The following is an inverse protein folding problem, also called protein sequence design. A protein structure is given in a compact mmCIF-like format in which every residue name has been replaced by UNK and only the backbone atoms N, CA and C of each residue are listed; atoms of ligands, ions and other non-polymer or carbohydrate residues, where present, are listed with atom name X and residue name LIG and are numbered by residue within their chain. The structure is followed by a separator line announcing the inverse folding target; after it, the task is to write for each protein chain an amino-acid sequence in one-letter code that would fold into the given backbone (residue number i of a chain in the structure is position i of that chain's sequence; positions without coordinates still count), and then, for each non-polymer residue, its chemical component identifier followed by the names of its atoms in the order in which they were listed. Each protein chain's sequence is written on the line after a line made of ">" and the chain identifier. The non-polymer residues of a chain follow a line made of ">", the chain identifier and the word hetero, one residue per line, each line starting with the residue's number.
data_IF_894188357437
#
_entry.id   IF_894188357437
#
_cell.length_a   1.000
_cell.length_b   1.000
_cell.length_c   1.000
_cell.angle_alpha   90.00
_cell.angle_beta   90.00
_cell.angle_gamma   90.00
#
_symmetry.space_group_name_H-M   'P 1'
#
loop_
_entity.id
_entity.type
_entity.pdbx_description
1 polymer ?
#
# COMPACT_ATOMS: atom_id res chain seq x y z
N UNK A 1 -7.73 7.91 9.60
CA UNK A 1 -7.32 7.14 8.35
C UNK A 1 -6.24 8.15 7.53
N UNK A 2 -5.31 7.60 8.13
CA UNK A 2 -4.01 8.39 7.33
C UNK A 2 -3.85 8.05 5.80
N UNK A 3 -3.07 8.84 5.12
CA UNK A 3 -2.97 8.50 3.75
C UNK A 3 -1.24 8.74 3.26
N UNK A 4 -1.44 7.85 2.20
CA UNK A 4 -0.23 7.21 1.32
C UNK A 4 -0.34 7.74 0.51
N UNK A 5 0.71 8.63 -0.33
CA UNK A 5 0.85 8.81 -1.60
C UNK A 5 1.30 7.71 -2.45
N UNK A 6 0.35 7.22 -3.24
CA UNK A 6 1.41 6.22 -4.12
C UNK A 6 2.17 7.09 -5.52
N UNK A 7 2.96 6.87 -5.69
CA UNK A 7 4.15 7.60 -6.38
C UNK A 7 3.55 6.84 -8.23
N UNK A 8 3.21 6.37 -8.19
CA UNK A 8 2.82 5.51 -9.53
C UNK A 8 2.22 6.43 -10.53
N UNK A 9 1.57 7.30 -10.04
CA UNK A 9 0.72 8.16 -10.61
C UNK A 9 1.62 9.72 -11.17
N UNK A 10 2.67 9.53 -10.24
CA UNK A 10 3.84 11.41 -10.73
C UNK A 10 4.66 11.00 -12.31
N UNK A 11 5.24 12.27 -12.62
CA UNK A 11 5.84 12.66 -13.57
C UNK A 11 7.32 11.80 -12.92
N UNK A 12 7.70 11.09 -13.61
CA UNK A 12 9.10 10.26 -12.71
C UNK A 12 10.19 11.60 -13.18
N UNK A 13 10.29 12.21 -14.31
CA UNK A 13 11.01 12.91 -14.31
C UNK A 13 11.17 14.09 -13.12
N UNK A 14 10.18 14.56 -12.39
CA UNK A 14 9.99 15.05 -11.29
C UNK A 14 10.19 14.36 -10.11
N UNK A 15 10.18 12.96 -9.87
CA UNK A 15 9.77 12.51 -8.92
C UNK A 15 10.51 13.12 -7.58
N UNK A 16 11.33 13.70 -7.86
CA UNK A 16 11.77 14.03 -6.68
C UNK A 16 11.53 15.20 -5.90
N UNK A 17 11.02 16.19 -6.81
CA UNK A 17 9.95 17.24 -6.41
C UNK A 17 8.96 17.02 -5.91
N UNK A 18 8.43 15.99 -6.46
CA UNK A 18 6.78 15.36 -5.96
C UNK A 18 7.11 15.23 -4.88
N UNK A 19 8.40 14.21 -3.94
CA UNK A 19 8.66 13.55 -2.83
C UNK A 19 8.57 14.83 -2.15
N UNK A 20 9.45 15.79 -2.11
CA UNK A 20 9.60 16.85 -1.36
C UNK A 20 8.43 17.68 -0.93
N UNK A 21 7.60 18.23 -1.97
CA UNK A 21 6.22 18.55 -2.37
C UNK A 21 5.30 17.85 -0.83
N UNK A 22 5.13 16.60 -1.00
CA UNK A 22 4.24 15.51 -0.20
C UNK A 22 4.92 15.69 1.04
N UNK A 23 6.27 15.68 1.40
CA UNK A 23 6.88 15.47 3.06
C UNK A 23 6.71 17.37 3.41
N UNK A 24 6.58 18.11 2.84
CA UNK A 24 5.92 19.57 2.88
C UNK A 24 4.83 19.51 3.39
N UNK A 25 3.82 19.10 2.96
CA UNK A 25 2.51 18.85 2.76
C UNK A 25 2.07 17.95 4.85
N UNK A 26 3.50 17.65 4.80
CA UNK A 26 2.98 16.79 6.12
C UNK A 26 3.14 15.24 6.25
N UNK A 27 2.92 14.79 5.05
CA UNK A 27 3.69 12.89 5.06
C UNK A 27 4.48 12.21 5.54
N UNK A 28 4.03 11.48 6.15
CA UNK A 28 4.99 10.57 6.62
C UNK A 28 5.40 9.15 6.26
N UNK A 29 4.47 8.62 4.80
CA UNK A 29 4.44 7.18 4.24
C UNK A 29 4.12 7.19 3.05
N UNK A 30 4.95 6.64 2.11
CA UNK A 30 5.00 7.04 0.87
C UNK A 30 4.79 4.87 0.20
N UNK A 31 3.99 5.43 -0.05
CA UNK A 31 3.79 3.86 -1.27
C UNK A 31 4.26 3.75 -2.32
N UNK A 32 4.73 2.47 -2.90
CA UNK A 32 5.58 2.09 -3.96
C UNK A 32 5.16 0.68 -4.63
N UNK A 33 4.10 1.64 -5.66
CA UNK A 33 3.59 0.37 -6.77
C UNK A 33 5.02 -0.40 -8.06
N UNK A 34 5.33 -1.63 -7.08
CA UNK A 34 6.48 -1.99 -8.36
C UNK A 34 5.79 -3.51 -8.96
N UNK A 35 6.11 -3.02 -10.10
CA UNK A 35 4.97 -4.17 -11.09
C UNK A 35 6.77 -4.85 -11.85
N UNK A 36 6.87 -5.68 -12.42
CA UNK A 36 7.63 -6.50 -13.45
C UNK A 36 6.81 -6.70 -14.85
N UNK A 37 5.80 -6.22 -15.26
CA UNK A 37 4.88 -6.31 -16.74
C UNK A 37 4.67 -7.68 -16.89
N UNK A 38 5.08 -8.76 -15.80
CA UNK A 38 4.58 -10.25 -15.77
C UNK A 38 3.12 -10.50 -15.71
N UNK A 39 3.30 -10.01 -13.58
CA UNK A 39 2.39 -10.26 -12.74
C UNK A 39 1.11 -9.75 -13.44
N UNK A 40 0.65 -8.21 -13.61
CA UNK A 40 0.11 -7.28 -13.44
C UNK A 40 -0.83 -7.88 -15.23
N UNK A 41 -2.23 -7.70 -15.32
CA UNK A 41 -2.82 -8.03 -16.18
C UNK A 41 -2.55 -7.20 -17.75
N UNK A 42 -1.90 -5.92 -17.35
CA UNK A 42 -1.91 -4.88 -18.40
C UNK A 42 -0.46 -4.28 -19.02
N UNK A 43 0.55 -5.63 -18.37
CA UNK A 43 1.88 -5.66 -18.63
C UNK A 43 2.93 -4.33 -17.75
N UNK A 44 2.14 -3.62 -17.26
CA UNK A 44 2.83 -2.20 -16.66
C UNK A 44 4.56 -2.73 -16.03
N UNK A 45 5.38 -2.14 -16.20
CA UNK A 45 6.60 -2.27 -15.67
C UNK A 45 6.23 -0.79 -15.14
N UNK A 46 6.95 -0.73 -13.79
CA UNK A 46 7.50 0.05 -13.16
C UNK A 46 8.86 1.00 -12.53
N UNK A 47 8.86 0.50 -11.57
CA UNK A 47 10.61 0.58 -10.65
C UNK A 47 11.02 -0.89 -10.30
N UNK A 48 12.47 -0.35 -9.56
CA UNK A 48 13.01 -2.26 -9.46
C UNK A 48 13.52 -1.52 -7.91
N UNK A 49 14.61 -2.02 -7.23
CA UNK A 49 15.36 -1.39 -5.62
C UNK A 49 16.28 -0.12 -5.96
N UNK A 50 16.65 0.02 -7.42
CA UNK A 50 17.90 0.92 -7.27
C UNK A 50 16.67 2.41 -7.34
N UNK A 51 15.47 2.39 -7.66
CA UNK A 51 14.36 3.46 -7.68
C UNK A 51 13.96 3.61 -6.17
N UNK A 52 14.11 2.54 -5.49
CA UNK A 52 13.40 2.63 -4.20
C UNK A 52 14.86 3.38 -2.73
N UNK A 53 15.88 2.73 -3.40
CA UNK A 53 17.26 3.22 -3.01
C UNK A 53 17.21 4.64 -3.18
N UNK A 54 17.14 5.35 -3.79
CA UNK A 54 16.91 6.70 -4.60
C UNK A 54 16.22 7.83 -3.59
N UNK A 55 14.56 7.17 -3.02
CA UNK A 55 13.69 7.40 -3.00
C UNK A 55 14.20 7.16 -1.08
N UNK A 56 14.78 6.42 -0.79
CA UNK A 56 14.98 6.09 0.71
C UNK A 56 16.19 7.53 0.84
N UNK A 57 17.71 7.46 0.45
CA UNK A 57 18.68 8.80 0.29
C UNK A 57 17.97 10.05 0.02
N UNK A 58 16.74 10.16 -0.45
CA UNK A 58 16.40 11.64 -0.94
C UNK A 58 15.19 11.96 0.63
N UNK A 59 14.72 10.94 0.90
CA UNK A 59 13.52 10.92 1.69
C UNK A 59 13.86 11.10 3.47
N UNK A 60 15.13 10.07 4.03
CA UNK A 60 15.63 10.16 5.08
C UNK A 60 15.13 8.81 5.75
N UNK A 61 15.22 8.25 7.05
CA UNK A 61 14.93 7.35 7.71
C UNK A 61 13.74 7.79 8.42
N UNK A 62 12.92 9.09 8.46
CA UNK A 62 12.00 9.68 9.32
C UNK A 62 10.71 9.15 8.38
N UNK A 63 10.58 8.85 6.80
CA UNK A 63 9.79 8.45 6.17
C UNK A 63 9.32 6.99 6.28
N UNK A 64 8.00 6.74 6.46
CA UNK A 64 7.87 5.21 6.36
C UNK A 64 7.87 5.11 4.77
N UNK A 65 8.43 3.94 4.24
CA UNK A 65 8.12 3.61 2.95
C UNK A 65 7.85 2.17 2.76
N UNK A 66 6.53 1.82 2.00
CA UNK A 66 6.37 0.89 1.71
C UNK A 66 6.67 0.10 0.53
N UNK A 67 6.98 -1.18 0.28
CA UNK A 67 6.98 -1.52 -1.07
C UNK A 67 5.96 -2.79 -1.52
N UNK A 68 4.83 -2.12 -2.58
CA UNK A 68 3.77 -2.90 -2.78
C UNK A 68 4.23 -4.26 -4.35
N UNK A 69 4.47 -5.36 -4.21
CA UNK A 69 4.82 -5.93 -4.70
C UNK A 69 4.10 -7.00 -5.90
N UNK A 70 3.80 -6.47 -7.11
CA UNK A 70 2.63 -6.92 -8.07
C UNK A 70 3.84 -7.73 -8.86
N UNK A 71 4.53 -8.39 -8.80
CA UNK A 71 5.34 -9.01 -9.56
C UNK A 71 5.53 -10.66 -9.51
N UNK A 72 6.17 -11.25 -10.11
CA UNK A 72 5.82 -12.97 -10.10
C UNK A 72 6.84 -13.79 -8.90
N UNK A 73 8.16 -12.80 -8.60
CA UNK A 73 8.97 -13.23 -7.94
C UNK A 73 9.40 -12.61 -6.49
N UNK A 74 8.30 -12.72 -6.25
CA UNK A 74 8.14 -11.66 -4.77
C UNK A 74 8.78 -12.43 -3.95
N UNK A 75 8.70 -13.82 -3.62
CA UNK A 75 9.61 -14.43 -2.31
C UNK A 75 11.16 -14.59 -2.71
N UNK A 76 11.45 -14.44 -3.98
CA UNK A 76 12.87 -14.33 -4.37
C UNK A 76 13.18 -13.54 -4.54
N UNK A 77 13.03 -12.69 -4.70
CA UNK A 77 13.21 -10.44 -4.83
C UNK A 77 13.15 -9.93 -3.68
N UNK A 78 12.10 -10.03 -2.46
CA UNK A 78 11.39 -9.20 -1.75
C UNK A 78 12.79 -8.43 -0.55
N UNK A 79 14.08 -9.52 -0.48
CA UNK A 79 15.41 -9.04 0.14
C UNK A 79 15.86 -7.75 -0.49
N UNK A 80 16.12 -7.68 -1.87
CA UNK A 80 16.19 -6.60 -2.75
C UNK A 80 15.57 -5.11 -2.05
N UNK A 81 14.52 -5.28 -1.95
CA UNK A 81 13.38 -3.98 -1.48
C UNK A 81 13.42 -3.63 -0.19
N UNK A 82 13.84 -4.41 0.78
CA UNK A 82 14.09 -4.76 2.27
C UNK A 82 15.43 -3.58 2.26
N UNK A 83 16.74 -4.13 1.48
CA UNK A 83 17.96 -3.58 1.33
C UNK A 83 17.73 -2.07 0.34
N UNK A 84 17.15 -1.58 -0.44
CA UNK A 84 16.73 -0.53 -0.83
C UNK A 84 16.35 0.27 -0.23
N UNK A 85 16.04 -0.15 1.52
CA UNK A 85 15.39 1.05 2.58
C UNK A 85 13.77 0.98 2.72
N UNK A 86 12.94 0.25 2.19
CA UNK A 86 11.35 -0.55 2.28
C UNK A 86 11.80 -0.71 4.12
N UNK A 87 10.74 -0.18 4.29
CA UNK A 87 10.18 -0.24 5.73
C UNK A 87 9.32 -1.53 6.19
N UNK A 88 8.44 -1.57 4.90
CA UNK A 88 7.51 -2.58 4.77
C UNK A 88 7.26 -3.30 3.55
N UNK A 89 7.08 -4.70 3.64
CA UNK A 89 7.00 -5.43 2.16
C UNK A 89 5.81 -5.92 2.24
N UNK A 90 4.79 -5.67 1.02
CA UNK A 90 3.45 -6.01 0.71
C UNK A 90 3.40 -6.69 -0.50
N UNK A 91 3.02 -8.04 -0.43
CA UNK A 91 3.16 -8.97 -1.62
C UNK A 91 1.62 -9.65 -1.61
N UNK A 92 1.20 -9.65 -2.79
CA UNK A 92 -0.35 -10.40 -3.12
C UNK A 92 -0.21 -11.64 -3.05
N UNK A 93 -1.20 -12.18 -1.78
CA UNK A 93 -1.20 -13.76 -1.75
C UNK A 93 -1.57 -14.75 -2.50
N UNK A 94 -2.08 -13.92 -3.56
CA UNK A 94 -2.02 -14.86 -5.04
C UNK A 94 -0.69 -14.86 -6.03
N UNK A 95 0.06 -14.29 -5.39
CA UNK A 95 1.48 -14.53 -6.12
C UNK A 95 2.70 -14.94 -5.08
N UNK A 96 2.08 -15.91 -3.76
CA UNK A 96 3.02 -16.65 -2.99
C UNK A 96 2.33 -17.67 -3.59
N UNK A 97 3.79 -18.81 -2.95
CA UNK A 97 3.46 -19.71 -2.94
C UNK A 97 3.44 -20.88 -1.24
N UNK A 98 4.31 -19.91 -0.75
CA UNK A 98 4.15 -20.34 1.21
C UNK A 98 4.13 -18.86 1.51
N UNK A 99 2.91 -18.56 2.45
CA UNK A 99 2.69 -17.24 2.62
C UNK A 99 3.76 -17.36 4.15
N UNK A 100 3.35 -18.43 4.79
CA UNK A 100 4.32 -18.90 6.24
C UNK A 100 5.84 -18.08 5.73
N UNK A 101 6.56 -18.87 5.07
CA UNK A 101 8.04 -18.95 4.74
C UNK A 101 8.30 -17.55 4.86
N UNK A 102 7.94 -17.11 3.58
CA UNK A 102 7.49 -15.52 3.05
C UNK A 102 8.01 -14.41 4.19
N UNK A 103 6.52 -14.75 5.31
CA UNK A 103 6.27 -13.71 5.95
C UNK A 103 7.59 -14.04 7.26
N UNK A 104 8.02 -15.11 7.64
CA UNK A 104 8.42 -15.42 9.06
C UNK A 104 9.93 -14.64 8.14
N UNK A 105 10.53 -15.00 6.82
CA UNK A 105 12.04 -14.41 6.14
C UNK A 105 11.75 -12.78 6.58
N UNK A 106 10.73 -12.17 6.12
CA UNK A 106 10.81 -10.66 6.32
C UNK A 106 10.98 -9.82 7.59
N UNK A 107 9.94 -10.38 8.62
CA UNK A 107 10.50 -10.46 10.62
C UNK A 107 11.23 -10.69 10.43
N UNK A 108 12.36 -11.51 10.19
CA UNK A 108 13.39 -12.00 10.64
C UNK A 108 14.74 -11.05 10.26
N UNK A 109 14.54 -10.47 9.20
CA UNK A 109 15.29 -8.85 8.54
C UNK A 109 15.16 -8.16 8.85
N UNK A 110 14.12 -8.04 10.16
CA UNK A 110 13.52 -7.04 10.68
C UNK A 110 13.08 -6.03 10.42
N UNK A 111 11.92 -6.03 9.01
CA UNK A 111 11.14 -5.42 8.32
C UNK A 111 9.53 -5.83 9.02
N UNK A 112 8.19 -4.95 8.47
CA UNK A 112 7.21 -5.00 8.16
C UNK A 112 7.15 -5.77 7.01
N UNK A 113 6.03 -6.58 7.54
CA UNK A 113 5.14 -7.43 6.62
C UNK A 113 3.55 -7.29 6.11
N UNK A 114 3.24 -7.33 5.46
CA UNK A 114 2.06 -7.20 4.55
C UNK A 114 1.25 -7.76 3.78
N UNK A 115 0.29 -8.58 3.79
CA UNK A 115 -0.23 -9.28 2.33
C UNK A 115 -1.85 -8.26 1.79
N UNK A 116 -1.31 -8.70 -0.06
CA UNK A 116 -2.13 -7.98 -0.10
C UNK A 116 -3.27 -8.71 -0.80
N UNK A 117 -4.49 -8.66 -1.36
CA UNK A 117 -5.95 -8.91 -1.55
C UNK A 117 -6.38 -8.68 -2.97
N UNK A 118 -6.45 -9.33 -4.18
CA UNK A 118 -7.45 -8.64 -4.51
C UNK A 118 -8.62 -8.66 -4.38
N UNK A 119 -9.66 -7.61 -5.64
CA UNK A 119 -10.81 -7.53 -5.38
C UNK A 119 -11.64 -8.43 -5.45
N UNK A 120 -11.25 -9.78 -6.39
CA UNK A 120 -11.91 -10.94 -6.31
C UNK A 120 -12.02 -12.27 -5.24
N UNK A 121 -10.42 -11.62 -4.62
CA UNK A 121 -9.82 -12.80 -3.85
C UNK A 121 -10.69 -13.22 -2.02
N UNK A 122 -10.73 -14.11 -1.90
CA UNK A 122 -11.88 -14.24 -0.10
C UNK A 122 -10.27 -13.37 0.39
N UNK A 123 -11.47 -12.97 1.91
CA UNK A 123 -10.75 -12.93 3.12
C UNK A 123 -9.78 -14.33 3.79
N UNK A 124 -10.86 -15.25 3.46
CA UNK A 124 -10.40 -16.74 4.31
C UNK A 124 -8.82 -16.81 3.75
N UNK A 125 -8.13 -16.38 2.65
CA UNK A 125 -6.92 -16.73 2.12
C UNK A 125 -5.75 -15.91 3.06
N UNK A 126 -6.19 -14.59 3.44
CA UNK A 126 -5.17 -14.25 4.24
C UNK A 126 -5.66 -14.33 6.04
N UNK A 127 -6.68 -14.87 6.35
CA UNK A 127 -6.99 -14.82 7.48
C UNK A 127 -6.21 -15.77 8.32
N UNK A 128 -5.68 -16.55 8.22
CA UNK A 128 -4.47 -17.94 9.00
C UNK A 128 -3.86 -16.78 9.16
N UNK A 129 -3.22 -15.77 8.49
CA UNK A 129 -1.71 -14.87 8.84
C UNK A 129 -1.74 -14.15 9.87
N UNK A 130 -3.29 -13.80 9.87
CA UNK A 130 -3.16 -12.22 10.00
C UNK A 130 -2.59 -11.56 11.46
N UNK A 131 -2.69 -12.63 12.29
CA UNK A 131 -2.12 -12.83 13.50
C UNK A 131 -0.22 -12.57 13.51
N UNK A 132 0.18 -12.53 12.24
CA UNK A 132 1.83 -12.35 12.02
C UNK A 132 2.15 -11.24 11.02
N UNK A 133 1.49 -10.54 10.43
CA UNK A 133 1.24 -9.34 9.68
C UNK A 133 1.12 -8.12 10.56
N UNK A 134 2.11 -7.18 10.02
CA UNK A 134 1.59 -5.90 10.27
C UNK A 134 0.36 -5.03 9.63
N UNK A 135 0.28 -5.35 8.35
CA UNK A 135 -0.67 -4.56 7.80
C UNK A 135 -0.96 -5.89 6.46
N UNK A 136 -2.33 -5.92 6.48
CA UNK A 136 -3.69 -6.26 5.17
C UNK A 136 -3.89 -4.69 4.61
N UNK A 137 -3.28 -5.41 3.10
CA UNK A 137 -4.02 -4.36 2.26
C UNK A 137 -4.92 -4.94 1.06
N UNK A 138 -6.23 -4.34 1.06
CA UNK A 138 -7.48 -4.36 0.43
C UNK A 138 -6.77 -3.81 -1.23
N UNK A 139 -6.88 -4.48 -2.11
CA UNK A 139 -7.13 -3.24 -3.68
C UNK A 139 -8.21 -3.22 -3.72
N UNK A 140 -8.79 -2.24 -3.79
CA UNK A 140 -10.45 -1.33 -4.58
C UNK A 140 -10.36 -0.81 -6.27
N UNK A 141 -9.03 -1.33 -6.77
CA UNK A 141 -9.23 -1.58 -8.38
C UNK A 141 -8.48 -3.04 -9.04
N UNK A 142 -8.54 -3.31 -9.84
CA UNK A 142 -7.72 -4.48 -10.43
C UNK A 142 -6.41 -3.90 -10.50
N UNK A 143 -5.44 -4.75 -9.86
CA UNK A 143 -3.76 -4.06 -10.15
C UNK A 143 -3.74 -3.53 -11.37
N UNK A 144 -2.34 -2.90 -11.38
CA UNK A 144 -1.55 -2.95 -12.52
C UNK A 144 -1.05 -1.63 -13.17
N UNK A 145 -2.46 -0.58 -12.81
CA UNK A 145 -2.29 1.08 -13.45
C UNK A 145 -3.05 1.89 -12.57
N UNK A 146 -2.80 3.37 -12.73
CA UNK A 146 -3.23 4.25 -11.58
C UNK A 146 -4.68 4.58 -12.00
N UNK A 147 -5.12 5.71 -11.42
CA UNK A 147 -6.13 6.44 -11.90
C UNK A 147 -7.43 6.23 -12.56
N UNK A 148 -7.68 4.23 -11.81
CA UNK A 148 -8.73 3.71 -12.49
C UNK A 148 -10.49 4.32 -11.08
N UNK A 149 -11.32 3.75 -11.43
CA UNK A 149 -12.13 3.93 -10.57
C UNK A 149 -12.73 3.04 -9.47
N UNK A 150 -12.74 3.73 -8.58
CA UNK A 150 -13.10 3.03 -7.24
C UNK A 150 -13.91 1.95 -6.89
N UNK A 151 -14.14 0.76 -6.36
CA UNK A 151 -14.44 -0.51 -6.13
C UNK A 151 -15.50 -0.64 -5.16
N UNK A 152 -16.30 -0.08 -5.29
CA UNK A 152 -17.25 -0.13 -3.63
C UNK A 152 -17.58 -1.26 -3.00
N UNK A 153 -17.53 -2.64 -4.14
CA UNK A 153 -17.88 -4.18 -3.76
C UNK A 153 -16.81 -4.37 -2.68
N UNK A 154 -15.78 -3.94 -2.66
CA UNK A 154 -15.09 -4.52 -1.58
C UNK A 154 -15.23 -4.21 0.39
N UNK A 155 -16.01 -3.16 -0.12
CA UNK A 155 -16.77 -2.91 1.57
C UNK A 155 -16.82 -4.05 2.48
N UNK A 156 -17.57 -5.20 2.42
CA UNK A 156 -17.56 -6.07 3.23
C UNK A 156 -16.35 -7.02 3.31
N UNK A 157 -16.08 -6.83 2.29
CA UNK A 157 -13.79 -7.70 2.44
C UNK A 157 -13.45 -6.53 3.49
N UNK A 158 -13.89 -5.29 3.35
CA UNK A 158 -12.86 -4.73 4.27
C UNK A 158 -13.65 -4.39 5.53
N UNK A 159 -14.45 -4.56 6.14
CA UNK A 159 -15.15 -4.81 7.27
C UNK A 159 -15.00 -5.73 8.18
N UNK A 160 -14.53 -7.33 6.94
CA UNK A 160 -14.51 -8.54 7.53
C UNK A 160 -13.19 -8.88 8.23
N UNK A 161 -12.41 -8.05 7.56
CA UNK A 161 -11.17 -8.06 7.92
C UNK A 161 -11.05 -7.09 9.20
N UNK A 162 -11.64 -5.68 9.06
CA UNK A 162 -11.79 -5.37 10.29
C UNK A 162 -12.28 -5.81 11.55
N UNK A 163 -13.19 -6.62 11.60
CA UNK A 163 -14.03 -7.32 12.67
C UNK A 163 -13.34 -8.54 13.14
N UNK A 164 -11.87 -8.81 12.18
CA UNK A 164 -11.38 -10.28 12.34
C UNK A 164 -9.95 -9.23 13.71
N UNK A 165 -9.65 -8.07 12.71
CA UNK A 165 -8.64 -7.36 13.49
C UNK A 165 -9.05 -7.12 14.96
N UNK A 166 -10.05 -6.61 14.76
CA UNK A 166 -10.40 -5.96 16.48
C UNK A 166 -10.72 -7.39 16.96
N UNK A 167 -11.22 -8.08 16.70
CA UNK A 167 -11.51 -9.58 17.34
C UNK A 167 -10.09 -9.93 18.09
N UNK A 168 -8.91 -10.46 17.14
CA UNK A 168 -7.78 -10.42 17.36
C UNK A 168 -6.83 -9.31 18.84
N UNK A 169 -7.29 -7.82 18.66
CA UNK A 169 -6.69 -6.72 19.54
C UNK A 169 -7.72 -7.21 20.47
N UNK A 170 -8.73 -7.74 20.46
CA UNK A 170 -9.18 -7.97 21.86
C UNK A 170 -9.27 -9.08 23.02
N UNK A 171 -8.71 -9.95 21.75
CA UNK A 171 -8.26 -11.29 23.25
C UNK A 171 -6.86 -11.05 23.63
N UNK A 172 -6.03 -9.88 23.27
CA UNK A 172 -4.63 -9.53 23.66
C UNK A 172 -3.30 -9.89 22.24
N UNK A 173 -4.20 -10.10 21.17
CA UNK A 173 -3.24 -10.36 19.84
C UNK A 173 -2.98 -8.98 19.33
N UNK A 174 -2.00 -8.34 18.24
CA UNK A 174 -1.51 -7.65 17.94
C UNK A 174 -1.84 -6.89 17.21
N UNK A 175 -2.42 -5.62 16.78
CA UNK A 175 -3.25 -4.73 16.23
C UNK A 175 -2.56 -4.69 14.56
N UNK A 176 -2.91 -5.49 13.24
CA UNK A 176 -2.27 -5.39 12.16
C UNK A 176 -3.19 -3.98 11.32
N UNK A 177 -2.54 -3.51 10.95
CA UNK A 177 -3.52 -1.89 10.03
C UNK A 177 -4.53 -2.54 8.91
N UNK A 178 -5.04 -2.04 8.28
CA UNK A 178 -5.73 -2.61 7.34
C UNK A 178 -5.59 -1.07 6.36
N UNK A 179 -5.37 -1.42 5.31
CA UNK A 179 -4.91 -0.32 4.55
C UNK A 179 -5.70 -0.82 2.93
N UNK A 180 -6.15 0.30 2.47
CA UNK A 180 -7.06 0.12 1.15
C UNK A 180 -6.00 0.72 -0.12
N UNK A 181 -6.33 0.14 -0.92
CA UNK A 181 -5.54 1.10 -2.69
C UNK A 181 -6.51 0.87 -4.00
N UNK A 182 -6.50 2.29 -4.73
CA UNK A 182 -7.01 1.77 -5.68
C UNK A 182 -8.65 3.09 -5.62
N UNK A 183 -8.21 4.12 -6.32
CA UNK A 183 -9.37 4.88 -6.67
C UNK A 183 -9.81 5.59 -5.27
N UNK A 184 -9.12 5.86 -4.34
CA UNK A 184 -9.36 6.63 -3.62
C UNK A 184 -9.16 8.29 -3.18
N UNK A 185 -10.17 9.16 -3.05
CA UNK A 185 -10.38 10.59 -3.56
C UNK A 185 -11.43 10.91 -2.58
N UNK A 186 -11.03 12.40 -2.28
CA UNK A 186 -11.94 13.27 -1.27
C UNK A 186 -13.57 13.15 -1.55
N UNK A 187 -14.13 12.95 -2.63
CA UNK A 187 -15.53 12.20 -2.90
C UNK A 187 -15.62 11.07 -2.38
N UNK A 188 -15.05 10.27 -1.89
CA UNK A 188 -15.16 9.13 -1.47
C UNK A 188 -14.51 8.60 0.09
N UNK A 189 -13.79 9.30 0.66
CA UNK A 189 -12.46 8.85 1.11
C UNK A 189 -13.04 9.17 2.83
N UNK A 190 -14.57 9.92 3.14
CA UNK A 190 -15.40 9.57 4.09
C UNK A 190 -16.01 7.99 4.32
N UNK A 191 -16.65 7.92 2.72
CA UNK A 191 -16.90 6.40 2.79
C UNK A 191 -16.34 5.31 3.45
N UNK A 192 -14.53 5.24 2.63
CA UNK A 192 -13.37 4.51 3.04
C UNK A 192 -13.41 4.69 4.45
N UNK A 193 -12.86 5.87 5.20
CA UNK A 193 -12.83 5.52 6.74
C UNK A 193 -13.88 4.90 7.15
N UNK A 194 -15.68 5.27 6.98
CA UNK A 194 -16.61 4.68 7.74
C UNK A 194 -16.56 2.72 7.55
N UNK A 195 -15.37 2.12 6.89
CA UNK A 195 -15.57 0.87 7.05
C UNK A 195 -14.15 0.25 8.15
N UNK A 196 -13.72 1.57 8.44
CA UNK A 196 -12.52 1.01 9.85
C UNK A 196 -11.51 0.83 8.69
N UNK A 197 -10.92 1.17 7.63
CA UNK A 197 -9.49 1.53 6.82
C UNK A 197 -8.75 2.46 8.08
N UNK A 198 -7.24 1.73 8.22
CA UNK A 198 -6.40 2.67 8.80
C UNK A 198 -5.75 3.72 8.24
N UNK A 199 -5.38 3.19 6.91
CA UNK A 199 -4.32 3.83 5.95
C UNK A 199 -5.02 3.89 4.83
N UNK A 200 -5.35 4.90 3.64
CA UNK A 200 -5.77 4.57 2.30
C UNK A 200 -4.23 4.97 1.80
N UNK A 201 -3.86 4.62 0.51
CA UNK A 201 -3.39 4.83 -0.48
C UNK A 201 -3.90 5.51 -1.80
N UNK A 202 -3.29 6.71 -1.95
CA UNK A 202 -4.18 7.70 -2.82
C UNK A 202 -2.79 8.32 -3.87
N UNK A 203 -2.76 7.97 -4.96
CA UNK A 203 -2.18 8.53 -6.67
C UNK A 203 -2.74 9.64 -6.78
N UNK A 204 -3.93 9.55 -8.19
CA UNK A 204 -4.09 10.68 -8.76
C UNK A 204 -5.14 11.73 -8.62
N UNK A 205 -5.94 11.38 -6.68
CA UNK A 205 -6.78 11.71 -5.65
C UNK A 205 -5.64 12.69 -5.41
N UNK A 206 -4.49 12.82 -4.97
CA UNK A 206 -2.98 13.57 -3.94
C UNK A 206 -1.74 14.17 -5.52
N UNK A 207 -1.95 13.22 -6.60
CA UNK A 207 -0.79 13.92 -7.16
C UNK A 207 -1.63 13.73 -8.42
N UNK A 208 -2.06 15.58 -8.71
CA UNK A 208 -2.87 15.59 -9.97
C UNK A 208 -2.51 17.22 -10.62
N UNK A 209 -2.82 17.64 -12.03
CA UNK A 209 -2.43 18.98 -12.29
C UNK A 209 -3.52 20.03 -11.46
N UNK A 210 -4.32 19.67 -10.82
CA UNK A 210 -5.57 20.35 -10.28
C UNK A 210 -5.55 21.43 -9.12
N UNK A 211 -4.21 20.86 -8.33
CA UNK A 211 -3.85 21.36 -7.18
C UNK A 211 -2.60 21.02 -6.77
N UNK A 212 -1.84 21.76 -5.69
CA UNK A 212 -0.72 21.54 -5.07
C UNK A 212 -1.25 20.03 -4.01
N UNK A 213 0.02 19.45 -3.37
CA UNK A 213 0.21 17.85 -2.58
C UNK A 213 -0.70 18.95 -1.59
N UNK A 214 -0.23 19.92 -0.90
CA UNK A 214 -0.76 20.23 0.14
C UNK A 214 -2.49 20.21 0.31
N UNK A 215 -2.99 21.15 -0.94
CA UNK A 215 -4.30 21.43 -1.18
C UNK A 215 -5.36 20.42 -1.29
N UNK A 216 -4.93 19.21 -2.10
CA UNK A 216 -5.35 18.06 -2.35
C UNK A 216 -5.68 17.10 -1.38
N UNK A 217 -4.29 16.89 -0.40
CA UNK A 217 -4.71 16.65 1.25
C UNK A 217 -5.03 17.03 2.05
N UNK A 218 -5.63 18.54 1.99
CA UNK A 218 -5.98 19.50 3.10
C UNK A 218 -8.23 18.79 2.43
N UNK A 219 -8.18 18.44 1.08
CA UNK A 219 -9.34 18.38 0.51
C UNK A 219 -10.00 16.93 0.65
N UNK A 220 -8.89 16.14 0.86
CA UNK A 220 -9.08 14.83 1.19
C UNK A 220 -9.70 14.44 2.95
N UNK A 221 -8.49 15.53 3.52
CA UNK A 221 -8.92 14.91 5.01
C UNK A 221 -9.49 15.80 5.73
N UNK A 222 -10.12 16.85 4.92
CA UNK A 222 -11.19 17.54 5.82
C UNK A 222 -12.70 17.09 5.54
N UNK A 223 -12.59 16.27 4.06
CA UNK A 223 -13.74 15.25 4.18
C UNK A 223 -13.94 14.10 5.29
N UNK A 224 -13.14 13.40 5.88
CA UNK A 224 -12.78 12.68 7.19
C UNK A 224 -13.47 12.87 8.00
#
# INVERSE_FOLDING_TARGET
>A
MDIAPSILTADFTELGQVLDEAIDAGITWVHLDVMDGNWVVNKTITFGPAVVRSIRERLGEDVFIDCHLMITNAEETWEQYADAGANLIIAHIEAIEDPEEIIDEIRRAGKEVGLVLNPDTDVGEVLPYLADLDLVLVMSVVPGKGGQSFMPEVEDKVRRLRSNIDHQVANGGRRTKLMIDGGVKANNAKLVSSWGVDIAVVGSGLINKAGSIKDNLDEITSSL
#
